data_IF_324058275967
#
_entry.id   IF_324058275967
#
_cell.length_a   1.000
_cell.length_b   1.000
_cell.length_c   1.000
_cell.angle_alpha   90.00
_cell.angle_beta   90.00
_cell.angle_gamma   90.00
#
_symmetry.space_group_name_H-M   'P 1'
#
loop_
_entity.id
_entity.type
_entity.pdbx_description
1 polymer ?
#
# COMPACT_ATOMS: atom_id res chain seq x y z
N UNK A 1 -24.97 11.44 1.35
CA UNK A 1 -24.54 10.08 2.32
C UNK A 1 -24.26 8.74 1.83
N UNK A 2 -25.01 7.78 1.57
CA UNK A 2 -25.18 6.70 1.76
C UNK A 2 -25.09 6.64 0.53
N UNK A 3 -25.42 6.66 -0.43
CA UNK A 3 -25.12 6.23 -2.34
C UNK A 3 -23.36 6.41 -2.68
N UNK A 4 -23.25 7.60 -2.04
CA UNK A 4 -21.54 7.97 -2.13
C UNK A 4 -20.83 6.94 -1.62
N UNK A 5 -20.89 6.13 -0.27
CA UNK A 5 -20.44 5.29 0.31
C UNK A 5 -20.81 3.92 -0.59
N UNK A 6 -21.73 3.84 -0.79
CA UNK A 6 -22.27 2.66 -1.89
C UNK A 6 -21.16 1.99 -3.16
N UNK A 7 -21.14 3.51 -3.70
CA UNK A 7 -20.58 3.29 -5.07
C UNK A 7 -19.07 2.92 -4.51
N UNK A 8 -18.31 3.51 -3.67
CA UNK A 8 -17.15 3.27 -3.21
C UNK A 8 -16.34 1.76 -2.87
N UNK A 9 -17.57 1.24 -2.62
CA UNK A 9 -17.56 -0.33 -2.19
C UNK A 9 -17.79 -0.99 -3.29
N UNK A 10 -18.32 -0.38 -4.07
CA UNK A 10 -18.80 -1.46 -5.70
C UNK A 10 -17.45 -0.90 -6.28
N UNK A 11 -16.78 -0.13 -6.14
CA UNK A 11 -15.39 0.38 -7.03
C UNK A 11 -14.54 -0.48 -6.76
N UNK A 12 -14.15 -1.34 -5.14
CA UNK A 12 -12.75 -2.14 -4.47
C UNK A 12 -13.86 -3.28 -4.83
N UNK A 13 -14.58 -3.99 -4.75
CA UNK A 13 -15.25 -4.80 -5.10
C UNK A 13 -14.96 -5.09 -7.02
N UNK A 14 -14.72 -4.26 -7.93
CA UNK A 14 -14.49 -4.72 -9.13
C UNK A 14 -13.53 -4.23 -9.33
N UNK A 15 -12.30 -3.78 -7.99
CA UNK A 15 -10.71 -4.19 -8.59
C UNK A 15 -10.34 -5.24 -9.04
N UNK A 16 -9.34 -5.39 -10.04
CA UNK A 16 -9.17 -7.04 -10.67
C UNK A 16 -8.43 -7.92 -9.88
N UNK A 17 -8.81 -8.99 -9.46
CA UNK A 17 -8.06 -10.13 -9.48
C UNK A 17 -6.89 -10.14 -9.52
N UNK A 18 -5.75 -9.72 -9.57
CA UNK A 18 -4.73 -10.36 -10.29
C UNK A 18 -3.60 -11.24 -10.04
N UNK A 19 -3.62 -11.77 -8.79
CA UNK A 19 -2.84 -12.96 -8.02
C UNK A 19 -3.73 -14.07 -8.90
N UNK A 20 -2.63 -14.44 -9.36
CA UNK A 20 -2.72 -15.83 -9.71
C UNK A 20 -2.60 -17.22 -9.17
N UNK A 21 -1.11 -17.12 -8.26
CA UNK A 21 -1.17 -18.21 -7.40
C UNK A 21 -0.57 -17.25 -6.08
N UNK A 22 -0.70 -17.71 -5.19
CA UNK A 22 0.38 -17.77 -3.96
C UNK A 22 0.87 -18.27 -2.76
N UNK A 23 1.97 -17.77 -2.26
CA UNK A 23 2.83 -18.90 -1.46
C UNK A 23 3.18 -18.26 -0.35
N UNK A 24 2.35 -19.03 1.16
CA UNK A 24 3.27 -18.31 1.86
C UNK A 24 4.35 -18.21 2.47
N UNK A 25 5.44 -17.44 2.75
CA UNK A 25 6.80 -17.44 2.43
C UNK A 25 7.05 -17.84 4.60
N UNK A 26 7.97 -18.41 4.67
CA UNK A 26 7.91 -19.10 6.11
C UNK A 26 9.54 -18.36 6.93
N UNK A 27 10.42 -17.80 6.14
CA UNK A 27 11.41 -17.32 6.82
C UNK A 27 11.32 -15.97 7.42
N UNK A 28 12.19 -16.22 8.37
CA UNK A 28 12.62 -15.30 9.76
C UNK A 28 13.02 -13.99 9.38
N UNK A 29 12.78 -12.53 9.86
CA UNK A 29 13.33 -11.65 9.24
C UNK A 29 14.61 -11.51 10.10
N UNK A 30 15.25 -11.00 8.63
CA UNK A 30 16.65 -11.02 8.28
C UNK A 30 17.19 -9.38 8.29
N UNK A 31 18.27 -8.91 9.20
CA UNK A 31 19.03 -7.73 8.43
C UNK A 31 19.69 -7.40 7.24
N UNK A 32 18.98 -6.18 6.77
CA UNK A 32 19.01 -6.07 5.17
C UNK A 32 20.81 -5.67 5.17
N UNK A 33 21.28 -6.29 4.83
CA UNK A 33 22.74 -6.84 4.56
C UNK A 33 23.06 -5.72 3.40
N UNK A 34 23.38 -4.58 3.42
CA UNK A 34 23.87 -3.75 1.56
C UNK A 34 25.14 -4.19 1.10
N UNK A 35 25.29 -5.68 1.35
CA UNK A 35 25.99 -6.44 0.57
C UNK A 35 25.30 -7.19 -0.99
N UNK A 36 23.91 -7.46 -0.22
CA UNK A 36 23.51 -7.94 -1.22
C UNK A 36 22.67 -7.54 -2.19
N UNK A 37 22.78 -7.99 -3.27
CA UNK A 37 21.67 -7.22 -4.74
C UNK A 37 20.49 -7.03 -4.76
N UNK A 38 19.72 -7.09 -3.52
CA UNK A 38 18.29 -7.27 -2.75
C UNK A 38 18.24 -5.86 -2.24
N UNK A 39 19.51 -5.58 -0.78
CA UNK A 39 19.71 -4.66 -0.19
C UNK A 39 20.06 -3.52 -0.85
N UNK A 40 20.93 -3.53 -2.23
CA UNK A 40 21.41 -2.85 -2.62
C UNK A 40 19.78 -1.77 -3.38
N UNK A 41 19.32 -2.53 -4.05
CA UNK A 41 18.03 -2.35 -4.71
C UNK A 41 16.80 -1.58 -3.91
N UNK A 42 16.77 -2.06 -2.51
CA UNK A 42 15.78 -1.40 -1.51
C UNK A 42 16.56 -0.22 -0.92
N UNK A 43 17.79 -0.38 -0.63
CA UNK A 43 18.37 1.36 -0.21
C UNK A 43 18.19 2.00 -0.84
N UNK A 44 18.46 2.19 -1.89
CA UNK A 44 18.27 3.22 -3.43
C UNK A 44 16.73 3.43 -3.41
N UNK A 45 15.75 2.60 -3.15
CA UNK A 45 14.27 3.43 -2.83
C UNK A 45 14.48 4.04 -1.96
N UNK A 46 14.77 3.64 -0.54
CA UNK A 46 14.61 4.47 1.13
C UNK A 46 15.45 5.88 1.11
N UNK A 47 16.68 5.87 0.49
CA UNK A 47 17.63 6.39 0.73
C UNK A 47 17.33 7.95 -0.27
N UNK A 48 16.96 7.24 -1.54
CA UNK A 48 16.89 8.23 -3.00
C UNK A 48 16.08 9.75 -2.25
N UNK A 49 14.98 9.34 -1.65
CA UNK A 49 14.26 10.96 -1.20
C UNK A 49 15.39 12.03 0.02
N UNK A 50 15.88 10.98 0.82
CA UNK A 50 17.24 11.47 1.79
C UNK A 50 18.66 12.36 0.77
N UNK A 51 18.84 11.70 -0.10
CA UNK A 51 20.33 12.48 -0.90
C UNK A 51 19.95 14.08 -0.95
N UNK A 52 19.38 14.69 -0.81
CA UNK A 52 18.48 15.84 -0.63
C UNK A 52 19.63 17.21 -0.18
N UNK A 53 19.37 15.78 1.43
CA UNK A 53 19.56 16.85 2.65
C UNK A 53 20.83 15.84 2.50
N UNK A 54 21.65 16.98 2.92
CA UNK A 54 23.16 17.25 3.46
C UNK A 54 23.97 16.58 4.56
N UNK A 55 22.43 16.34 5.12
CA UNK A 55 22.61 15.13 6.74
C UNK A 55 22.23 13.70 6.98
N UNK A 56 23.01 12.99 6.27
CA UNK A 56 22.77 12.05 6.44
C UNK A 56 24.22 10.98 6.60
N UNK A 57 24.27 10.36 7.93
CA UNK A 57 23.67 8.72 7.56
C UNK A 57 22.78 7.68 8.15
N UNK A 58 21.58 8.16 7.87
CA UNK A 58 20.56 6.90 8.25
C UNK A 58 21.42 5.20 8.13
N UNK A 59 21.96 4.96 9.22
CA UNK A 59 22.90 3.74 9.39
C UNK A 59 22.25 2.51 8.06
N UNK A 60 22.90 2.36 7.07
CA UNK A 60 22.33 1.30 5.90
C UNK A 60 21.82 0.31 7.33
N UNK A 61 22.61 -0.28 7.92
CA UNK A 61 22.12 -1.63 8.84
C UNK A 61 21.27 -1.05 9.69
N UNK A 62 19.95 -0.26 9.90
CA UNK A 62 19.27 -0.28 10.84
C UNK A 62 17.66 -0.94 10.48
N UNK A 63 17.81 -1.49 8.66
CA UNK A 63 16.57 -2.16 7.97
C UNK A 63 16.78 -3.59 8.36
N UNK A 64 15.45 -4.00 9.01
CA UNK A 64 15.11 -5.53 8.77
C UNK A 64 13.93 -5.59 7.69
N UNK A 65 14.24 -7.03 7.09
CA UNK A 65 13.40 -7.51 5.96
C UNK A 65 12.56 -8.97 6.88
N UNK A 66 11.65 -9.16 5.90
CA UNK A 66 11.09 -10.62 6.26
C UNK A 66 9.81 -10.86 4.89
N UNK A 67 10.05 -11.99 3.92
CA UNK A 67 9.25 -12.36 2.91
C UNK A 67 8.37 -12.70 4.06
N UNK A 68 7.37 -12.24 2.71
CA UNK A 68 5.54 -12.24 3.10
C UNK A 68 4.78 -13.48 2.47
N UNK A 69 5.50 -13.19 1.24
CA UNK A 69 4.78 -14.57 -0.03
C UNK A 69 5.29 -14.57 -1.33
N UNK A 70 5.24 -15.36 -1.90
CA UNK A 70 5.59 -15.54 -3.38
C UNK A 70 4.11 -15.41 -4.06
N UNK A 71 4.29 -14.64 -5.11
CA UNK A 71 2.73 -14.09 -6.07
C UNK A 71 3.47 -14.26 -7.46
N UNK A 72 2.54 -15.19 -8.30
CA UNK A 72 2.15 -14.99 -9.65
C UNK A 72 1.13 -13.80 -10.30
N UNK A 73 1.31 -13.18 -10.76
CA UNK A 73 0.64 -11.92 -11.12
C UNK A 73 0.46 -11.86 -12.66
N UNK A 74 -1.07 -11.97 -12.86
CA UNK A 74 -1.80 -11.34 -14.06
C UNK A 74 -1.77 -10.35 -14.59
N UNK A 75 -1.32 -10.20 -15.98
CA UNK A 75 -1.40 -8.98 -16.72
C UNK A 75 -2.93 -8.18 -16.36
N UNK A 76 -3.09 -6.80 -16.76
CA UNK A 76 -4.08 -6.38 -16.83
C UNK A 76 -4.66 -6.67 -18.29
N UNK A 77 -6.09 -6.63 -18.56
CA UNK A 77 -6.43 -7.34 -19.48
C UNK A 77 -6.36 -6.98 -21.01
N UNK A 78 -5.88 -5.49 -20.97
CA UNK A 78 -5.53 -5.09 -22.10
C UNK A 78 -4.15 -5.17 -22.21
N UNK A 79 -3.49 -5.46 -21.33
CA UNK A 79 -1.21 -5.94 -21.68
C UNK A 79 -1.57 -7.29 -22.43
N UNK A 80 -0.33 -7.06 -23.06
CA UNK A 80 0.55 -8.04 -24.20
C UNK A 80 1.08 -8.78 -23.19
N UNK A 81 1.68 -8.00 -21.89
CA UNK A 81 2.97 -8.53 -21.33
C UNK A 81 2.23 -10.39 -20.43
N UNK A 82 3.35 -10.91 -20.42
CA UNK A 82 3.06 -12.42 -19.18
C UNK A 82 2.70 -12.49 -18.06
N UNK A 83 2.42 -13.64 -17.35
CA UNK A 83 2.40 -13.75 -16.05
C UNK A 83 3.89 -13.08 -15.28
N UNK A 84 3.69 -12.48 -14.29
CA UNK A 84 5.45 -12.09 -13.65
C UNK A 84 4.88 -12.87 -11.88
N UNK A 85 6.60 -13.42 -11.70
CA UNK A 85 6.18 -13.80 -10.85
C UNK A 85 7.47 -12.51 -9.77
N UNK A 86 6.76 -12.58 -8.58
CA UNK A 86 7.24 -11.31 -7.74
C UNK A 86 6.97 -12.19 -6.22
N UNK A 87 7.71 -11.30 -5.13
CA UNK A 87 7.87 -11.67 -3.98
C UNK A 87 7.69 -10.24 -2.97
N UNK A 88 6.98 -10.75 -2.61
CA UNK A 88 6.42 -9.62 -1.44
C UNK A 88 7.31 -9.44 0.00
N UNK A 89 7.87 -8.38 0.02
CA UNK A 89 8.78 -8.57 1.33
C UNK A 89 7.76 -7.45 2.18
N UNK A 90 8.30 -7.20 3.50
CA UNK A 90 7.75 -6.45 4.47
C UNK A 90 9.33 -6.00 5.01
N UNK A 91 9.46 -4.59 4.81
CA UNK A 91 10.55 -4.07 5.55
C UNK A 91 10.37 -2.67 6.67
N UNK A 92 11.28 -2.54 7.96
CA UNK A 92 11.06 -1.90 9.20
C UNK A 92 12.22 -1.67 9.35
N UNK A 93 12.57 0.03 9.65
CA UNK A 93 13.48 0.46 10.75
C UNK A 93 13.25 -0.04 12.38
N UNK A 94 14.25 -0.26 12.61
CA UNK A 94 14.85 -0.35 13.99
C UNK A 94 14.71 0.69 15.20
N UNK A 95 15.19 1.98 14.38
CA UNK A 95 14.81 3.32 15.30
C UNK A 95 13.69 3.98 14.91
N UNK A 96 12.69 3.27 13.84
CA UNK A 96 11.47 3.90 13.69
C UNK A 96 10.72 3.00 13.53
N UNK A 97 10.25 2.56 14.75
CA UNK A 97 8.98 1.43 14.56
C UNK A 97 7.93 1.65 13.97
N UNK A 98 7.96 2.59 13.59
CA UNK A 98 6.09 3.25 12.90
C UNK A 98 6.20 2.88 11.30
N UNK A 99 7.81 3.08 11.14
CA UNK A 99 8.11 3.33 9.47
C UNK A 99 8.03 2.17 8.69
N UNK A 100 7.24 1.67 7.70
CA UNK A 100 6.83 0.28 7.20
C UNK A 100 7.42 0.48 5.63
N UNK A 101 7.51 -0.47 5.25
CA UNK A 101 7.75 -0.88 3.55
C UNK A 101 6.99 -2.28 3.17
N UNK A 102 6.06 -1.85 2.50
CA UNK A 102 6.15 -3.20 1.38
C UNK A 102 7.49 -2.71 0.35
N UNK A 103 7.85 -3.98 -0.19
CA UNK A 103 8.17 -4.10 -1.57
C UNK A 103 7.70 -5.24 -2.21
N UNK A 104 7.34 -5.04 -3.72
CA UNK A 104 7.23 -6.65 -4.55
C UNK A 104 8.50 -6.33 -5.81
N UNK A 105 9.31 -7.64 -5.67
CA UNK A 105 10.87 -7.86 -5.98
C UNK A 105 10.54 -9.11 -7.11
N UNK A 106 10.85 -8.53 -8.38
CA UNK A 106 11.05 -9.33 -8.85
C UNK A 106 12.57 -10.98 -8.92
N UNK A 107 12.32 -11.86 -9.16
CA UNK A 107 13.22 -13.02 -9.25
C UNK A 107 14.87 -12.74 -9.55
N UNK A 108 14.99 -11.32 -10.54
CA UNK A 108 16.21 -10.94 -10.42
C UNK A 108 16.89 -9.84 -9.10
N UNK A 109 15.72 -9.87 -8.53
CA UNK A 109 16.08 -9.02 -7.05
C UNK A 109 15.60 -7.39 -7.77
N UNK A 110 15.04 -7.45 -8.97
CA UNK A 110 14.60 -5.41 -9.19
C UNK A 110 13.22 -5.16 -8.41
N UNK A 111 13.36 -4.23 -7.92
CA UNK A 111 12.16 -4.09 -7.44
C UNK A 111 11.16 -3.26 -8.24
N UNK A 112 10.00 -3.83 -8.43
CA UNK A 112 9.04 -3.56 -9.01
C UNK A 112 8.01 -2.70 -9.35
N UNK A 113 7.60 -2.77 -7.59
CA UNK A 113 6.51 -2.00 -7.00
C UNK A 113 6.60 -2.05 -5.38
N UNK A 114 6.71 -0.56 -5.14
CA UNK A 114 6.85 -0.78 -3.16
C UNK A 114 5.62 0.65 -2.92
N UNK A 115 5.44 0.45 -1.73
CA UNK A 115 5.00 1.44 -0.47
C UNK A 115 5.60 1.57 0.99
N UNK A 116 5.42 3.03 1.58
CA UNK A 116 5.65 3.49 2.37
C UNK A 116 4.08 4.19 3.40
N UNK A 117 4.35 3.47 4.41
CA UNK A 117 3.24 3.79 5.05
C UNK A 117 3.52 3.90 6.63
N UNK A 118 3.10 5.17 7.21
CA UNK A 118 3.42 5.26 9.27
C UNK A 118 2.29 4.30 9.70
N UNK A 119 2.06 3.55 11.12
CA UNK A 119 1.09 4.00 11.90
C UNK A 119 1.03 4.71 13.02
N UNK A 120 0.00 5.56 13.14
CA UNK A 120 0.15 6.90 13.40
C UNK A 120 -1.53 6.16 15.11
N UNK A 121 -0.62 6.63 15.98
CA UNK A 121 -1.88 6.00 17.12
C UNK A 121 -2.65 6.50 17.28
N UNK A 122 -2.25 8.13 17.01
CA UNK A 122 -3.73 9.07 16.71
C UNK A 122 -3.50 10.39 15.62
N UNK A 123 -4.68 10.54 14.32
CA UNK A 123 -4.41 11.74 13.79
C UNK A 123 -5.70 12.67 13.92
N UNK A 124 -5.01 13.93 14.43
CA UNK A 124 -6.16 15.09 14.68
C UNK A 124 -7.22 15.20 13.57
N UNK A 125 -6.37 15.30 12.52
CA UNK A 125 -6.56 16.10 11.26
C UNK A 125 -8.31 14.40 10.25
N UNK A 126 -7.94 13.78 11.12
CA UNK A 126 -9.06 12.33 10.74
C UNK A 126 -10.19 12.33 12.04
N UNK A 127 -10.22 12.93 13.13
CA UNK A 127 -11.01 12.96 14.19
C UNK A 127 -12.56 12.30 13.89
N UNK A 128 -12.77 13.54 12.78
CA UNK A 128 -14.19 13.61 12.35
C UNK A 128 -14.50 12.24 11.69
N UNK A 129 -13.65 11.48 10.79
CA UNK A 129 -13.56 10.43 10.19
C UNK A 129 -13.53 9.18 10.60
N UNK A 130 -12.56 8.48 11.83
CA UNK A 130 -12.43 7.70 12.60
C UNK A 130 -12.09 7.99 13.91
N UNK A 131 -11.88 9.21 14.11
CA UNK A 131 -12.25 9.56 16.00
C UNK A 131 -10.40 9.29 16.11
N UNK A 132 -10.58 8.81 17.63
CA UNK A 132 -8.99 9.04 18.22
C UNK A 132 -8.60 7.84 18.25
N UNK A 133 -9.05 6.94 17.55
CA UNK A 133 -8.68 5.43 16.48
C UNK A 133 -7.10 5.06 15.79
N UNK A 134 -6.30 3.93 16.06
CA UNK A 134 -5.38 4.22 15.15
C UNK A 134 -5.39 4.21 13.81
N UNK A 135 -4.06 4.73 13.15
CA UNK A 135 -4.71 5.20 11.78
C UNK A 135 -3.33 4.63 11.00
N UNK A 136 -2.90 4.15 9.67
CA UNK A 136 -2.13 3.90 8.76
C UNK A 136 -2.06 4.98 7.76
N UNK A 137 -0.99 5.86 7.90
CA UNK A 137 -0.99 6.79 6.65
C UNK A 137 0.09 6.14 5.98
N UNK A 138 -0.67 6.53 4.88
CA UNK A 138 0.29 5.81 3.22
C UNK A 138 1.11 7.02 3.02
N UNK A 139 2.00 7.19 3.00
CA UNK A 139 3.32 7.87 2.28
C UNK A 139 3.37 7.96 0.83
N UNK A 140 3.81 6.98 0.52
CA UNK A 140 4.09 6.41 -1.22
C UNK A 140 3.41 5.03 -1.33
N UNK A 141 2.93 4.92 -2.48
CA UNK A 141 3.16 3.81 -3.88
C UNK A 141 3.28 4.25 -4.60
N UNK A 142 4.19 3.18 -5.18
CA UNK A 142 4.73 3.62 -6.88
C UNK A 142 4.94 2.18 -7.54
N UNK A 143 4.63 1.79 -8.91
CA UNK A 143 5.11 0.95 -9.70
C UNK A 143 5.33 1.22 -10.83
N UNK A 144 6.64 0.42 -10.87
CA UNK A 144 7.60 0.82 -12.15
C UNK A 144 6.87 -0.20 -13.18
N UNK A 145 5.65 -0.80 -13.32
CA UNK A 145 5.26 -1.72 -13.98
C UNK A 145 3.69 -1.37 -14.55
N UNK A 146 3.53 0.08 -14.04
CA UNK A 146 1.80 0.84 -14.21
C UNK A 146 1.37 0.15 -15.10
N UNK A 147 2.04 0.54 -16.55
CA UNK A 147 1.24 -0.07 -18.18
C UNK A 147 1.07 -1.56 -17.48
N UNK A 148 1.21 -2.53 -17.50
CA UNK A 148 0.92 -3.92 -17.68
C UNK A 148 0.40 -4.25 -16.65
N UNK A 149 0.57 -3.90 -15.07
CA UNK A 149 0.01 -4.43 -14.04
C UNK A 149 -0.70 -3.68 -13.11
N UNK A 150 -0.91 -4.15 -12.11
CA UNK A 150 -2.18 -3.57 -11.24
C UNK A 150 -1.23 -3.88 -9.72
N UNK A 151 0.04 -3.78 -9.28
CA UNK A 151 1.06 -3.69 -8.45
C UNK A 151 0.46 -2.74 -7.51
N UNK A 152 0.05 -1.34 -7.47
CA UNK A 152 -0.38 -0.47 -6.23
C UNK A 152 -1.37 -1.59 -6.05
N UNK A 153 -2.67 -2.07 -6.06
CA UNK A 153 -3.56 -2.75 -5.88
C UNK A 153 -2.90 -3.85 -4.85
N UNK A 154 -2.34 -4.56 -4.99
CA UNK A 154 -1.45 -5.90 -4.05
C UNK A 154 -0.96 -5.03 -3.25
N UNK A 155 -0.07 -3.26 -3.29
CA UNK A 155 0.26 -3.08 -1.98
C UNK A 155 -1.06 -2.87 -1.06
N UNK A 156 -1.37 -1.90 -1.47
CA UNK A 156 -3.03 -1.84 -1.15
C UNK A 156 -3.36 -2.48 0.05
N UNK A 157 -3.72 -3.78 -0.60
CA UNK A 157 -4.19 -5.21 -0.37
C UNK A 157 -3.00 -5.62 1.09
N UNK A 158 -2.02 -5.59 0.85
CA UNK A 158 -1.46 -5.69 2.02
C UNK A 158 -1.20 -4.84 3.28
N UNK A 159 -1.43 -3.59 3.00
CA UNK A 159 -1.12 -2.48 4.06
C UNK A 159 -2.40 -2.75 4.79
N UNK A 160 -3.52 -3.23 3.86
CA UNK A 160 -4.84 -3.12 4.79
C UNK A 160 -4.98 -4.70 5.54
N UNK A 161 -4.81 -5.60 5.40
CA UNK A 161 -4.13 -6.17 5.93
C UNK A 161 -3.11 -6.28 7.10
N UNK A 162 -2.27 -6.01 6.99
CA UNK A 162 -1.49 -5.17 8.41
C UNK A 162 -2.29 -4.28 9.05
N UNK A 163 -3.11 -3.62 8.80
CA UNK A 163 -3.78 -2.44 9.56
C UNK A 163 -4.73 -3.01 10.48
N UNK A 164 -5.39 -4.85 9.88
CA UNK A 164 -6.06 -5.40 10.80
C UNK A 164 -5.81 -5.84 12.16
N UNK A 165 -4.35 -6.03 11.53
CA UNK A 165 -2.59 -6.64 12.78
C UNK A 165 -2.57 -5.81 13.74
N UNK A 166 -2.67 -4.32 13.43
CA UNK A 166 -2.08 -3.09 14.20
C UNK A 166 -3.11 -2.70 14.77
N UNK A 167 -4.48 -3.09 14.45
CA UNK A 167 -5.58 -2.35 15.68
C UNK A 167 -6.20 -1.26 15.48
N UNK A 168 -5.38 -1.11 13.46
CA UNK A 168 -6.26 -0.07 12.95
C UNK A 168 -7.52 -0.51 11.99
N UNK A 169 -7.50 -1.54 12.01
CA UNK A 169 -8.99 -2.11 11.76
C UNK A 169 -9.51 -1.49 9.92
N UNK A 170 -8.75 -1.61 9.08
CA UNK A 170 -8.95 -0.94 7.94
C UNK A 170 -8.67 0.73 7.91
N UNK A 171 -8.34 1.18 8.99
CA UNK A 171 -8.49 2.70 9.12
C UNK A 171 -6.81 3.02 7.93
N UNK A 172 -6.92 3.33 7.01
CA UNK A 172 -6.11 4.36 6.00
C UNK A 172 -5.93 5.53 5.45
N UNK A 173 -5.01 6.65 5.66
CA UNK A 173 -5.34 7.87 5.06
C UNK A 173 -4.00 8.29 4.21
N UNK A 174 -4.13 9.33 3.35
CA UNK A 174 -3.00 9.41 2.78
C UNK A 174 -2.95 11.00 2.16
N UNK A 175 -2.16 11.93 2.41
CA UNK A 175 -2.12 13.07 1.68
C UNK A 175 -1.96 12.92 0.22
N UNK A 176 -2.69 13.68 -0.29
CA UNK A 176 -2.95 13.42 -1.95
C UNK A 176 -2.15 14.85 -2.51
N UNK A 177 -1.20 15.08 -2.42
CA UNK A 177 -0.44 16.55 -2.82
C UNK A 177 -0.32 17.00 -4.33
N UNK A 178 -0.18 15.53 -4.90
CA UNK A 178 0.04 15.47 -6.46
C UNK A 178 -0.41 14.42 -7.02
N UNK A 179 -0.92 13.26 -6.71
CA UNK A 179 -1.15 12.30 -7.15
C UNK A 179 -2.83 12.11 -7.69
N UNK A 180 -2.94 11.33 -8.51
CA UNK A 180 -4.10 10.93 -9.31
C UNK A 180 -5.39 10.50 -8.69
N UNK A 181 -6.17 11.40 -8.35
CA UNK A 181 -7.43 11.22 -7.66
C UNK A 181 -8.31 10.35 -8.00
N UNK A 182 -8.39 10.01 -9.19
CA UNK A 182 -8.94 8.85 -9.48
C UNK A 182 -8.41 7.40 -9.21
N UNK A 183 -6.98 7.49 -9.15
CA UNK A 183 -6.61 5.62 -8.70
C UNK A 183 -6.81 5.86 -7.20
N UNK A 184 -6.73 6.51 -5.96
CA UNK A 184 -7.35 6.10 -4.92
C UNK A 184 -8.37 6.01 -4.47
N UNK A 185 -9.28 6.74 -5.59
CA UNK A 185 -10.51 6.44 -5.39
C UNK A 185 -11.21 5.84 -6.00
N UNK A 186 -10.64 4.69 -6.69
CA UNK A 186 -10.93 3.12 -7.11
C UNK A 186 -10.62 2.33 -6.26
N UNK A 187 -9.72 2.84 -5.24
CA UNK A 187 -9.27 2.11 -4.22
C UNK A 187 -10.31 1.96 -2.90
N UNK A 188 -11.31 3.33 -3.21
CA UNK A 188 -12.03 3.01 -2.24
C UNK A 188 -11.85 4.69 -0.78
N UNK A 189 -11.12 5.54 -1.68
CA UNK A 189 -10.68 6.73 -0.47
C UNK A 189 -11.63 7.25 -0.95
N UNK A 190 -11.77 8.19 -0.18
CA UNK A 190 -13.22 9.21 0.15
C UNK A 190 -12.03 10.85 0.10
N UNK A 191 -11.86 11.70 0.02
CA UNK A 191 -11.33 13.32 0.36
C UNK A 191 -12.38 13.53 1.58
N UNK A 192 -11.51 13.94 2.30
CA UNK A 192 -12.19 14.41 3.58
C UNK A 192 -12.98 16.07 3.37
N UNK A 193 -12.41 16.81 2.62
CA UNK A 193 -12.88 17.73 1.85
C UNK A 193 -14.26 17.35 0.93
N UNK A 194 -15.88 17.30 1.06
CA UNK A 194 -16.86 17.12 0.19
C UNK A 194 -17.07 17.52 -1.13
N UNK A 195 -16.11 18.49 -1.26
CA UNK A 195 -16.69 19.60 -2.49
C UNK A 195 -15.48 18.62 -4.04
N UNK A 196 -14.01 18.12 -3.36
CA UNK A 196 -13.15 17.46 -3.91
C UNK A 196 -13.87 16.23 -4.70
N UNK A 197 -14.57 15.47 -3.23
CA UNK A 197 -15.89 14.34 -3.93
C UNK A 197 -16.51 14.37 -5.27
N UNK A 198 -17.00 15.73 -5.35
CA UNK A 198 -18.25 16.04 -6.58
C UNK A 198 -17.39 16.08 -7.32
N UNK A 199 -16.13 16.86 -7.83
CA UNK A 199 -15.80 17.19 -8.48
C UNK A 199 -14.76 15.68 -9.21
N UNK A 200 -14.58 14.58 -8.62
CA UNK A 200 -14.05 13.15 -9.58
C UNK A 200 -15.43 12.82 -9.65
N UNK A 201 -16.35 12.51 -9.20
CA UNK A 201 -17.40 11.96 -9.43
C UNK A 201 -18.36 12.32 -10.19
N UNK A 202 -19.00 13.71 -10.19
CA UNK A 202 -19.77 14.07 -11.14
C UNK A 202 -19.43 14.84 -12.42
N UNK A 203 -17.97 15.84 -11.97
CA UNK A 203 -17.89 16.37 -13.27
C UNK A 203 -16.71 15.82 -13.94
N UNK A 204 -16.18 13.84 -13.27
CA UNK A 204 -15.17 13.20 -14.13
C UNK A 204 -13.85 13.51 -14.36
N UNK A 205 -13.53 14.69 -13.39
CA UNK A 205 -12.04 15.19 -13.37
C UNK A 205 -11.22 14.08 -12.89
N UNK A 206 -10.14 14.11 -13.61
CA UNK A 206 -9.06 12.56 -13.71
C UNK A 206 -7.94 12.86 -12.62
N UNK A 207 -7.67 14.42 -12.56
CA UNK A 207 -6.60 14.75 -11.74
C UNK A 207 -6.95 16.22 -11.01
N UNK A 208 -7.15 15.72 -9.45
CA UNK A 208 -7.24 16.88 -7.95
C UNK A 208 -7.00 16.41 -7.61
N UNK A 209 -6.17 17.76 -6.40
CA UNK A 209 -5.13 17.15 -5.07
C UNK A 209 -6.36 17.00 -4.29
N UNK A 210 -6.31 15.93 -3.84
CA UNK A 210 -7.23 15.38 -2.54
C UNK A 210 -7.41 15.89 -1.22
N UNK A 211 -6.04 16.50 -1.06
CA UNK A 211 -5.38 16.90 0.18
C UNK A 211 -5.15 16.17 1.59
N UNK A 212 -6.33 15.61 2.23
CA UNK A 212 -6.13 14.68 2.60
C UNK A 212 -7.50 13.31 2.51
N UNK A 213 -7.11 12.04 2.34
CA UNK A 213 -8.06 11.39 1.85
C UNK A 213 -7.71 9.59 3.02
N UNK A 214 -8.79 9.48 2.88
CA UNK A 214 -9.30 8.11 3.85
C UNK A 214 -9.92 6.68 3.24
N UNK A 215 -9.75 6.26 3.89
CA UNK A 215 -10.38 4.93 3.25
C UNK A 215 -12.10 4.72 3.86
N UNK A 216 -12.85 4.70 3.18
CA UNK A 216 -14.21 4.80 3.57
C UNK A 216 -14.99 3.50 4.61
N UNK A 217 -15.70 4.21 5.66
CA UNK A 217 -16.09 2.71 5.54
C UNK A 217 -16.47 1.46 5.23
N UNK A 218 -17.22 2.17 4.08
CA UNK A 218 -17.86 0.81 3.56
C UNK A 218 -16.61 0.20 2.44
N UNK A 219 -15.99 0.65 2.10
CA UNK A 219 -14.76 0.55 0.88
C UNK A 219 -14.20 -0.25 1.97
N UNK A 220 -13.82 -0.39 3.58
CA UNK A 220 -13.20 -1.05 4.79
C UNK A 220 -13.58 -2.17 4.69
N UNK A 221 -15.03 -2.53 4.45
CA UNK A 221 -15.95 -3.69 4.41
C UNK A 221 -15.65 -4.37 3.31
N UNK A 222 -15.78 -3.80 2.11
CA UNK A 222 -15.18 -4.29 1.12
C UNK A 222 -13.94 -4.76 0.66
N UNK A 223 -12.62 -4.35 1.11
CA UNK A 223 -11.98 -4.54 1.66
C UNK A 223 -11.38 -5.54 2.43
N UNK A 224 -12.05 -5.68 3.60
CA UNK A 224 -11.99 -7.20 4.38
C UNK A 224 -12.65 -8.41 3.67
N UNK A 225 -13.53 -8.04 3.10
CA UNK A 225 -14.49 -9.22 2.31
C UNK A 225 -13.16 -9.45 1.14
N UNK A 226 -12.72 -8.96 0.28
CA UNK A 226 -11.76 -9.16 -0.41
C UNK A 226 -10.25 -9.85 -0.05
N UNK A 227 -9.81 -8.99 1.17
CA UNK A 227 -8.53 -10.25 1.57
C UNK A 227 -8.74 -10.98 2.25
N UNK A 228 -10.90 -11.66 2.52
CA UNK A 228 -10.98 -12.92 3.32
C UNK A 228 -11.14 -14.07 1.57
N UNK A 229 -10.93 -13.80 0.54
CA UNK A 229 -10.91 -13.98 -0.36
C UNK A 229 -9.98 -14.47 -1.00
N UNK A 230 -8.97 -13.94 -0.58
CA UNK A 230 -7.86 -13.95 -1.24
C UNK A 230 -6.53 -13.34 -0.30
N UNK A 231 -6.53 -13.71 0.49
CA UNK A 231 -5.37 -13.19 2.16
C UNK A 231 -3.85 -13.04 1.15
N UNK A 232 -2.94 -12.39 1.30
CA UNK A 232 -2.10 -12.08 1.61
C UNK A 232 -0.98 -12.40 2.37
N UNK A 233 -1.57 -12.74 3.66
CA UNK A 233 -0.80 -13.01 4.91
C UNK A 233 -1.55 -14.60 5.63
N UNK A 234 -0.37 -15.36 6.08
CA UNK A 234 -0.70 -16.40 6.50
C UNK A 234 -1.47 -16.39 7.88
N UNK A 235 -2.90 -16.36 8.02
CA UNK A 235 -3.50 -16.16 9.08
C UNK A 235 -3.19 -16.88 10.77
N UNK A 236 -2.94 -17.64 10.96
CA UNK A 236 -1.72 -18.46 11.26
C UNK A 236 -0.75 -17.67 12.33
N UNK A 237 0.13 -16.57 12.00
CA UNK A 237 0.37 -15.99 12.68
C UNK A 237 0.12 -14.52 13.22
N UNK A 238 -1.03 -14.59 13.89
CA UNK A 238 -1.89 -13.49 14.39
C UNK A 238 -1.55 -13.92 16.08
N UNK A 239 -0.35 -14.26 16.59
CA UNK A 239 -0.13 -13.66 17.84
C UNK A 239 1.25 -12.85 18.11
#
# INVERSE_FOLDING_TARGET
MHVKERHLACQVKQLPQNIQTYMPASDTPRLLDGCEPLAENIHEVILHPLKHHDNLPANRNSFYYAPISRLTIRPKNHSTASLLDLNLYHVRCQQFSDMHYYFLITPEQTVAAYAHFTVLDQADCLVSAYGDAPVIALNVIESRMQGHYSLGTILIQAIFEQSQALGCEGRICLYSARKSGRFYFKLGFMPLQETIFDQLLFENQQDIDGDLMFLSPSAIKAWAERTQQCPLFNRSNAD
#
